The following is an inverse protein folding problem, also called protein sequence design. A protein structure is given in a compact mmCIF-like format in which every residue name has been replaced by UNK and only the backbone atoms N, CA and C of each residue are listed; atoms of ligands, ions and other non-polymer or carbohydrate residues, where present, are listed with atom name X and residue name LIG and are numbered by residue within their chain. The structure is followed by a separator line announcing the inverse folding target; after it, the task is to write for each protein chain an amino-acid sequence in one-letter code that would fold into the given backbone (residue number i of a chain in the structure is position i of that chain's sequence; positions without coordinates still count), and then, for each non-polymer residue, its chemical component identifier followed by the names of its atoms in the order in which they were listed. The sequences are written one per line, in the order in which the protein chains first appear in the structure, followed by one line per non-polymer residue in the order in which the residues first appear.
data_IF_474798095621
#
_entry.id   IF_474798095621
#
_cell.length_a   1.000
_cell.length_b   1.000
_cell.length_c   1.000
_cell.angle_alpha   90.00
_cell.angle_beta   90.00
_cell.angle_gamma   90.00
#
_symmetry.space_group_name_H-M   'P 1'
#
loop_
_entity.id
_entity.type
_entity.pdbx_description
1 polymer ?
#
# COMPACT_ATOMS: atom_id res chain seq x y z
N UNK A 1 -3.03 18.06 -10.58
CA UNK A 1 -3.60 16.67 -9.63
C UNK A 1 -4.68 17.14 -8.82
N UNK A 2 -5.92 16.43 -8.69
CA UNK A 2 -7.10 16.64 -8.00
C UNK A 2 -6.37 17.21 -6.32
N UNK A 3 -6.75 18.10 -5.76
CA UNK A 3 -6.31 18.45 -4.47
C UNK A 3 -6.76 17.74 -3.12
N UNK A 4 -5.68 16.77 -2.55
CA UNK A 4 -6.09 16.18 -1.65
C UNK A 4 -5.45 17.18 -0.31
N UNK A 5 -6.75 17.35 0.39
CA UNK A 5 -6.85 18.16 1.70
C UNK A 5 -5.95 17.24 3.00
N UNK A 6 -6.17 15.93 3.37
CA UNK A 6 -5.87 15.35 4.53
C UNK A 6 -4.60 15.41 4.56
N UNK A 7 -3.57 15.72 3.59
CA UNK A 7 -1.93 15.37 3.58
C UNK A 7 -1.86 13.95 3.48
N UNK A 8 -0.86 13.38 3.98
CA UNK A 8 -0.23 11.94 3.29
C UNK A 8 -0.19 10.87 4.50
N UNK A 9 -0.14 9.52 4.83
CA UNK A 9 0.10 8.34 5.16
C UNK A 9 0.80 8.62 6.38
N UNK A 10 1.94 9.47 5.89
CA UNK A 10 3.53 9.23 6.69
C UNK A 10 3.20 10.58 7.84
N UNK A 11 2.79 11.38 7.16
CA UNK A 11 1.87 12.25 7.98
C UNK A 11 0.45 11.87 9.02
N UNK A 12 -0.16 11.00 8.66
CA UNK A 12 -1.22 10.52 9.34
C UNK A 12 -0.61 9.82 10.69
N UNK A 13 0.97 8.67 10.47
CA UNK A 13 1.13 7.87 11.08
C UNK A 13 2.38 8.78 12.24
N UNK A 14 2.95 9.62 11.76
CA UNK A 14 3.33 10.53 12.58
C UNK A 14 3.05 11.03 13.89
N UNK A 15 1.22 11.83 12.87
CA UNK A 15 0.57 11.97 14.66
C UNK A 15 0.24 10.92 15.65
N UNK A 16 -0.37 9.98 14.97
CA UNK A 16 -0.76 8.52 15.66
C UNK A 16 0.66 8.13 16.82
N UNK A 17 1.92 8.33 16.50
CA UNK A 17 3.33 8.03 17.22
C UNK A 17 3.33 8.85 17.89
N UNK A 18 3.21 10.52 17.76
CA UNK A 18 3.21 11.06 18.58
C UNK A 18 2.36 11.48 19.95
N UNK A 19 1.23 11.07 19.42
CA UNK A 19 0.43 10.83 20.59
C UNK A 19 0.03 9.62 21.32
N UNK A 20 1.42 8.26 20.86
CA UNK A 20 1.11 6.97 21.49
C UNK A 20 0.00 6.39 21.31
N UNK A 21 -0.56 6.32 19.82
CA UNK A 21 -1.97 5.66 19.55
C UNK A 21 -1.85 5.34 18.22
N UNK A 22 -2.34 4.06 18.17
CA UNK A 22 -2.21 3.35 16.91
C UNK A 22 -3.56 3.51 15.90
N UNK A 23 -2.72 3.76 14.67
CA UNK A 23 -4.18 3.96 13.62
C UNK A 23 -5.17 2.85 14.04
N UNK A 24 -6.81 3.43 13.77
CA UNK A 24 -7.90 2.20 14.01
C UNK A 24 -7.88 1.27 13.02
N UNK A 25 -8.06 0.63 13.88
CA UNK A 25 -7.98 -0.86 13.19
C UNK A 25 -9.06 -0.95 12.02
N UNK A 26 -10.40 -0.25 11.55
CA UNK A 26 -10.99 -0.17 10.56
C UNK A 26 -10.33 1.23 9.51
N UNK A 27 -9.71 2.02 9.80
CA UNK A 27 -8.54 3.05 9.10
C UNK A 27 -7.94 2.23 8.02
N UNK A 28 -7.02 0.93 9.28
CA UNK A 28 -5.85 0.37 8.59
C UNK A 28 -6.24 -0.70 7.65
N UNK A 29 -7.42 -1.41 8.06
CA UNK A 29 -8.46 -2.08 7.02
C UNK A 29 -8.84 -1.51 5.53
N UNK A 30 -9.71 -0.16 6.04
CA UNK A 30 -10.01 1.00 5.12
C UNK A 30 -8.10 1.29 3.38
N UNK A 31 -7.24 1.43 3.93
CA UNK A 31 -6.31 1.73 4.02
C UNK A 31 -6.13 0.46 2.78
N UNK A 32 -5.64 -0.63 3.66
CA UNK A 32 -5.43 -2.13 2.89
C UNK A 32 -6.53 -1.70 1.62
N UNK A 33 -7.34 -2.19 1.74
CA UNK A 33 -8.96 -2.31 1.14
C UNK A 33 -8.58 -1.53 -0.53
N UNK A 34 -8.34 -0.10 0.30
CA UNK A 34 -7.89 1.11 -1.24
C UNK A 34 -7.38 0.79 -2.03
N UNK A 35 -5.88 0.20 -1.43
CA UNK A 35 -4.30 0.58 -1.70
C UNK A 35 -4.51 -0.72 -2.60
N UNK A 36 -5.18 -2.03 -2.33
CA UNK A 36 -5.37 -3.19 -3.20
C UNK A 36 -6.35 -2.89 -4.32
N UNK A 37 -6.84 -2.44 -4.54
CA UNK A 37 -8.01 -1.20 -5.78
C UNK A 37 -7.40 -0.82 -6.57
N UNK A 38 -6.74 0.27 -6.16
CA UNK A 38 -5.28 0.79 -7.15
C UNK A 38 -4.58 -0.19 -7.84
N UNK A 39 -4.05 -0.83 -7.04
CA UNK A 39 -3.03 -1.95 -7.56
C UNK A 39 -3.67 -2.77 -8.32
N UNK A 40 -4.89 -3.19 -8.60
CA UNK A 40 -5.84 -4.43 -9.10
C UNK A 40 -6.10 -3.46 -10.24
N UNK A 41 -6.58 -1.98 -10.35
CA UNK A 41 -6.54 -1.26 -11.66
C UNK A 41 -5.52 -1.53 -12.13
N UNK A 42 -4.02 -0.88 -11.32
CA UNK A 42 -2.77 -0.58 -12.29
C UNK A 42 -2.45 -2.00 -12.51
N UNK A 43 -2.40 -2.85 -12.40
CA UNK A 43 -1.65 -4.22 -12.72
C UNK A 43 -2.47 -4.60 -14.14
N UNK A 44 -4.06 -5.09 -13.92
CA UNK A 44 -4.85 -5.91 -14.22
C UNK A 44 -5.92 -5.02 -15.30
N UNK A 45 -5.87 -4.15 -14.92
CA UNK A 45 -7.24 -3.30 -15.19
C UNK A 45 -8.59 -3.07 -14.73
N UNK A 46 -8.59 -3.63 -12.81
CA UNK A 46 -9.64 -4.48 -12.47
C UNK A 46 -10.70 -2.96 -11.88
N UNK A 47 -11.79 -3.11 -11.74
CA UNK A 47 -12.63 -1.69 -10.97
C UNK A 47 -13.78 -2.70 -10.58
N UNK A 48 -13.42 -1.79 -8.91
CA UNK A 48 -14.44 -2.95 -8.05
C UNK A 48 -15.54 -1.65 -8.09
N UNK A 49 -16.94 -2.49 -8.20
CA UNK A 49 -18.03 -1.81 -8.66
C UNK A 49 -19.18 -1.64 -7.27
N UNK A 50 -19.99 -0.82 -7.14
CA UNK A 50 -20.71 -0.85 -5.71
C UNK A 50 -21.74 -1.89 -5.58
N UNK A 51 -21.83 -2.56 -6.62
CA UNK A 51 -22.81 -3.97 -6.53
C UNK A 51 -21.83 -5.56 -6.34
N UNK A 52 -20.90 -5.06 -5.85
CA UNK A 52 -19.88 -6.10 -5.53
C UNK A 52 -18.87 -6.94 -6.51
N UNK A 53 -19.08 -6.06 -7.70
CA UNK A 53 -18.89 -7.13 -8.95
C UNK A 53 -17.61 -6.29 -9.57
N UNK A 54 -16.94 -7.55 -10.27
CA UNK A 54 -15.34 -6.54 -10.82
C UNK A 54 -15.18 -6.53 -12.10
N UNK A 55 -15.35 -5.47 -12.73
CA UNK A 55 -15.02 -5.05 -14.20
C UNK A 55 -13.54 -5.13 -14.88
N UNK A 56 -13.39 -5.16 -15.71
CA UNK A 56 -11.93 -5.09 -16.16
C UNK A 56 -12.46 -3.48 -17.20
N UNK A 57 -11.58 -2.61 -17.05
CA UNK A 57 -11.96 -1.07 -17.81
C UNK A 57 -11.28 -1.60 -18.77
N UNK A 58 -11.25 -0.69 -20.55
CA UNK A 58 -10.55 -1.00 -21.37
C UNK A 58 -10.27 0.64 -21.74
N UNK A 59 -9.64 0.76 -21.97
CA UNK A 59 -9.06 1.98 -22.44
C UNK A 59 -9.67 2.68 -23.72
N UNK A 60 -9.78 3.82 -24.28
CA UNK A 60 -10.90 4.35 -25.02
C UNK A 60 -9.26 3.84 -26.49
N UNK A 61 -8.47 4.58 -25.89
CA UNK A 61 -7.14 4.25 -27.01
C UNK A 61 -6.10 3.02 -27.39
N UNK A 62 -6.73 2.08 -26.35
CA UNK A 62 -5.91 0.66 -26.50
C UNK A 62 -7.38 -0.38 -26.39
N UNK A 63 -8.54 -0.65 -27.07
CA UNK A 63 -9.28 -1.12 -26.43
C UNK A 63 -9.19 -2.78 -26.82
N UNK A 64 -7.75 -3.59 -26.84
CA UNK A 64 -8.05 -4.59 -26.87
C UNK A 64 -6.81 -5.10 -26.41
N UNK A 65 -5.92 -4.55 -25.06
CA UNK A 65 -4.72 -4.89 -24.28
C UNK A 65 -5.01 -3.81 -23.22
N UNK A 66 -4.75 -4.34 -21.95
CA UNK A 66 -4.58 -3.69 -20.84
C UNK A 66 -3.13 -3.88 -20.74
N UNK A 67 -1.88 -2.53 -20.24
CA UNK A 67 -1.17 -2.73 -20.08
C UNK A 67 -0.65 -2.10 -18.60
N UNK A 68 0.18 -3.08 -18.29
CA UNK A 68 0.41 -3.70 -16.72
C UNK A 68 1.31 -2.29 -16.47
N UNK A 69 0.41 -1.58 -15.42
CA UNK A 69 1.88 -0.42 -15.20
C UNK A 69 1.92 -0.79 -13.97
N UNK A 70 2.98 -0.68 -13.48
CA UNK A 70 4.07 -0.70 -12.28
C UNK A 70 4.20 0.91 -11.50
N UNK A 71 3.86 0.83 -10.49
CA UNK A 71 3.90 2.30 -9.53
C UNK A 71 5.50 2.12 -9.72
N UNK A 72 5.93 1.25 -8.82
CA UNK A 72 7.06 1.41 -8.33
C UNK A 72 7.89 1.75 -7.23
N UNK A 73 7.61 3.16 -6.81
CA UNK A 73 7.22 4.02 -5.11
C UNK A 73 6.51 3.85 -4.35
N UNK A 74 5.81 2.65 -3.91
CA UNK A 74 4.61 3.01 -2.75
C UNK A 74 5.73 2.96 -1.88
N UNK A 75 4.80 4.06 -1.31
CA UNK A 75 5.47 4.49 0.32
C UNK A 75 4.28 5.59 0.84
N UNK A 76 4.44 5.25 2.08
CA UNK A 76 3.29 6.24 2.82
C UNK A 76 3.51 8.01 2.69
N UNK A 77 4.16 8.30 1.74
CA UNK A 77 4.56 9.72 1.35
C UNK A 77 3.88 9.97 0.10
N UNK A 78 3.67 9.09 -0.50
CA UNK A 78 3.13 8.56 -2.18
C UNK A 78 1.92 8.26 -1.86
N UNK A 79 1.03 8.40 -0.64
CA UNK A 79 -0.54 8.04 0.00
C UNK A 79 -1.21 9.04 0.06
N UNK A 80 -2.40 9.77 -0.45
CA UNK A 80 -2.67 11.01 -0.14
C UNK A 80 -3.95 10.54 0.50
N UNK A 81 -4.22 11.49 1.90
CA UNK A 81 -5.41 11.75 2.21
C UNK A 81 -6.76 12.59 1.52
N UNK A 82 -7.53 12.07 0.93
CA UNK A 82 -8.73 13.21 0.27
C UNK A 82 -10.27 13.18 0.89
N UNK A 83 -10.94 14.26 1.36
CA UNK A 83 -12.27 14.21 2.19
C UNK A 83 -13.12 14.25 0.69
N UNK A 84 -14.28 13.91 0.61
CA UNK A 84 -15.04 14.21 -0.37
C UNK A 84 -15.63 15.87 0.04
N UNK A 85 -15.79 16.50 -1.19
CA UNK A 85 -15.86 18.15 -0.93
C UNK A 85 -17.74 17.96 -0.86
N UNK A 86 -18.48 16.65 -1.38
CA UNK A 86 -19.45 16.22 -0.79
C UNK A 86 -19.87 15.22 0.03
N UNK A 87 -19.28 14.87 0.51
CA UNK A 87 -19.50 13.69 2.07
C UNK A 87 -20.70 13.87 2.26
N UNK A 88 -21.28 13.03 2.12
CA UNK A 88 -22.70 12.81 3.19
C UNK A 88 -22.01 12.94 4.71
N UNK A 89 -22.93 12.76 5.52
CA UNK A 89 -22.16 13.23 7.02
C UNK A 89 -22.09 11.43 7.15
N UNK A 90 -21.90 10.97 6.60
CA UNK A 90 -21.48 9.18 6.45
C UNK A 90 -20.22 8.70 6.08
N UNK A 91 -19.92 9.55 5.55
CA UNK A 91 -18.06 9.05 4.63
C UNK A 91 -17.49 8.97 6.63
N UNK A 92 -16.96 7.90 7.09
CA UNK A 92 -16.20 7.75 7.89
C UNK A 92 -15.30 8.04 7.70
N UNK A 93 -14.12 7.40 6.10
CA UNK A 93 -12.88 7.46 6.40
C UNK A 93 -12.78 8.34 5.01
N UNK A 94 -12.23 9.38 4.85
CA UNK A 94 -11.01 9.87 3.77
C UNK A 94 -10.80 9.11 2.85
N UNK A 95 -10.87 9.30 1.40
CA UNK A 95 -10.31 8.70 0.18
C UNK A 95 -8.76 8.27 0.75
N UNK A 96 -8.33 7.15 -0.11
CA UNK A 96 -6.93 6.72 -0.01
C UNK A 96 -6.59 6.95 -1.34
N UNK A 97 -5.87 7.91 -1.87
CA UNK A 97 -5.23 8.06 -3.04
C UNK A 97 -3.98 7.71 -3.26
N UNK A 98 -3.70 6.67 -4.30
CA UNK A 98 -2.06 6.57 -4.80
C UNK A 98 -1.61 7.86 -5.51
N UNK A 99 -0.92 8.57 -5.15
CA UNK A 99 -0.14 9.37 -6.15
C UNK A 99 1.48 8.98 -6.07
N UNK A 100 2.01 10.53 -7.29
CA UNK A 100 3.64 10.08 -7.21
C UNK A 100 3.64 8.64 -8.44
N UNK A 101 3.23 8.81 -9.42
CA UNK A 101 3.87 8.39 -10.52
C UNK A 101 5.30 8.76 -11.10
N UNK A 102 6.24 9.21 -10.90
CA UNK A 102 7.50 9.63 -11.09
C UNK A 102 8.66 8.42 -11.86
N UNK A 103 8.29 7.22 -10.64
CA UNK A 103 8.83 5.82 -11.08
C UNK A 103 7.83 4.94 -11.67
N UNK A 104 6.70 5.62 -12.27
CA UNK A 104 6.50 4.41 -13.00
C UNK A 104 6.37 4.24 -14.28
N UNK A 105 6.10 2.86 -14.51
CA UNK A 105 6.55 2.61 -15.65
C UNK A 105 5.40 1.46 -16.31
N UNK A 106 5.52 0.61 -17.67
CA UNK A 106 4.86 -0.48 -18.35
C UNK A 106 5.98 -1.25 -17.69
N UNK A 107 5.24 -2.83 -17.00
CA UNK A 107 6.19 -3.73 -16.69
C UNK A 107 7.24 -4.51 -17.68
N UNK A 108 6.83 -4.36 -18.91
CA UNK A 108 7.74 -4.53 -20.18
C UNK A 108 8.59 -3.79 -20.23
N UNK A 109 8.57 -2.27 -20.19
CA UNK A 109 9.45 -1.24 -20.46
C UNK A 109 10.26 -1.00 -19.28
N UNK A 110 10.10 -1.17 -18.46
CA UNK A 110 10.69 -1.19 -17.17
C UNK A 110 12.38 -1.60 -16.87
N UNK A 111 13.46 -0.62 -17.06
CA UNK A 111 14.51 -0.76 -16.70
C UNK A 111 15.07 -0.61 -15.90
N UNK A 112 16.02 -1.50 -14.66
CA UNK A 112 17.15 -1.41 -13.69
C UNK A 112 16.19 -0.90 -12.30
N UNK A 113 16.70 -1.03 -10.91
CA UNK A 113 15.67 -0.61 -10.05
C UNK A 113 15.21 0.62 -10.10
N UNK A 114 14.22 0.77 -8.69
CA UNK A 114 13.10 1.30 -9.23
C UNK A 114 12.86 2.14 -7.85
N UNK A 115 11.99 3.09 -7.01
CA UNK A 115 11.91 3.85 -6.08
C UNK A 115 12.84 3.90 -4.58
N UNK A 116 11.85 3.74 -3.71
CA UNK A 116 12.82 3.57 -2.33
C UNK A 116 13.14 2.67 -1.70
N UNK A 117 14.34 2.59 -1.52
CA UNK A 117 14.92 1.24 -1.02
C UNK A 117 14.74 0.68 0.39
N UNK A 118 14.10 1.26 1.28
CA UNK A 118 13.39 0.78 2.28
C UNK A 118 12.19 0.11 2.21
N UNK A 119 11.43 0.79 1.32
CA UNK A 119 9.81 -0.11 0.92
C UNK A 119 10.36 -1.22 -0.70
N UNK A 120 11.24 -1.36 -1.07
CA UNK A 120 11.73 -1.83 -2.17
C UNK A 120 11.62 -3.70 -1.54
N UNK A 121 11.36 -4.41 -2.64
CA UNK A 121 11.21 -6.22 -2.22
C UNK A 121 12.54 -6.27 -2.03
N UNK A 122 13.18 -7.47 -1.74
CA UNK A 122 14.08 -8.33 -1.46
C UNK A 122 15.28 -8.36 -2.65
N UNK A 123 14.58 -8.78 -3.64
CA UNK A 123 14.82 -8.43 -5.52
C UNK A 123 15.38 -7.32 -5.84
N UNK A 124 14.79 -6.21 -5.44
CA UNK A 124 15.02 -4.39 -5.62
C UNK A 124 16.03 -4.34 -5.00
N UNK A 125 16.40 -4.33 -3.24
CA UNK A 125 17.03 -4.12 -2.40
C UNK A 125 18.79 -4.99 -3.38
N UNK A 126 18.72 -5.76 -3.69
CA UNK A 126 19.38 -6.16 -4.28
C UNK A 126 20.35 -6.00 -5.18
N UNK A 127 19.30 -5.68 -6.60
CA UNK A 127 19.36 -4.83 -7.56
C UNK A 127 20.55 -3.06 -7.14
N UNK A 128 19.47 -2.69 -6.03
CA UNK A 128 20.13 -1.37 -5.61
C UNK A 128 21.78 -1.80 -5.09
N UNK A 129 21.78 -2.77 -4.17
CA UNK A 129 23.28 -2.63 -3.95
C UNK A 129 24.28 -3.20 -4.47
N UNK A 130 23.90 -4.45 -5.66
CA UNK A 130 24.65 -4.72 -6.98
C UNK A 130 25.28 -3.92 -7.74
N UNK A 131 24.21 -2.44 -8.27
CA UNK A 131 24.28 -0.98 -8.86
C UNK A 131 25.61 -0.34 -8.05
N UNK A 132 25.26 0.13 -6.66
CA UNK A 132 25.74 0.51 -5.49
C UNK A 132 27.30 0.18 -5.77
N UNK A 133 27.89 -1.29 -5.66
CA UNK A 133 28.99 -2.50 -5.64
C UNK A 133 29.34 -1.82 -6.77
N UNK A 134 28.55 -1.72 -8.29
CA UNK A 134 29.44 -1.32 -9.37
C UNK A 134 29.63 -0.28 -9.81
N UNK A 135 29.12 1.11 -9.31
CA UNK A 135 29.54 2.19 -9.47
C UNK A 135 30.80 2.39 -8.61
N UNK A 136 30.69 1.66 -7.66
CA UNK A 136 32.28 2.19 -6.85
C UNK A 136 33.30 1.16 -7.01
N UNK A 137 33.32 0.24 -8.32
CA UNK A 137 34.03 -0.79 -8.47
C UNK A 137 34.98 -0.44 -9.89
N UNK A 138 33.69 0.26 -10.72
CA UNK A 138 33.65 0.24 -12.21
C UNK A 138 33.55 1.68 -12.56
N UNK A 139 32.53 1.91 -13.09
CA UNK A 139 31.52 2.91 -13.18
C UNK A 139 30.05 3.09 -13.70
N UNK A 140 29.94 4.40 -13.82
CA UNK A 140 28.08 4.51 -13.70
C UNK A 140 27.75 3.54 -15.32
N UNK A 141 27.69 3.33 -16.85
CA UNK A 141 27.87 3.17 -17.58
C UNK A 141 27.94 1.51 -17.37
N UNK A 142 28.44 1.00 -16.90
CA UNK A 142 28.46 -0.72 -16.82
C UNK A 142 27.92 -0.81 -15.56
N UNK A 143 27.23 -0.04 -14.45
CA UNK A 143 26.35 -0.35 -13.37
C UNK A 143 25.38 -0.67 -13.94
N UNK A 144 24.72 0.19 -14.87
CA UNK A 144 23.66 1.17 -15.82
C UNK A 144 22.71 -0.42 -16.37
N UNK A 145 24.28 -1.10 -17.09
CA UNK A 145 24.00 -2.02 -18.22
C UNK A 145 24.11 -3.47 -17.56
N UNK A 146 24.15 -3.30 -16.27
CA UNK A 146 24.15 -4.89 -15.56
C UNK A 146 23.17 -5.04 -15.09
N UNK A 147 22.18 -3.55 -13.94
CA UNK A 147 21.49 -3.57 -13.18
C UNK A 147 20.18 -3.48 -14.05
N UNK A 148 20.39 -2.78 -15.15
CA UNK A 148 18.99 -2.77 -15.71
C UNK A 148 18.14 -3.93 -16.30
N UNK A 149 19.16 -5.31 -15.95
CA UNK A 149 19.17 -6.35 -16.43
C UNK A 149 17.81 -7.08 -15.61
N UNK A 150 17.50 -6.06 -14.55
CA UNK A 150 17.16 -6.46 -13.16
C UNK A 150 15.74 -6.19 -13.12
N UNK A 151 14.57 -6.74 -13.12
CA UNK A 151 13.01 -6.29 -13.72
C UNK A 151 12.17 -6.41 -12.32
N UNK A 152 11.90 -4.97 -12.36
CA UNK A 152 10.71 -4.43 -11.19
C UNK A 152 9.12 -5.11 -11.85
N UNK A 153 8.81 -6.06 -10.91
CA UNK A 153 7.65 -6.55 -11.43
C UNK A 153 6.29 -6.41 -10.37
N UNK A 154 5.12 -6.69 -10.97
CA UNK A 154 3.60 -6.71 -10.00
C UNK A 154 3.70 -6.93 -8.93
N UNK A 155 4.62 -8.13 -8.59
CA UNK A 155 4.61 -8.42 -6.85
C UNK A 155 6.23 -7.21 -6.17
N UNK A 156 6.74 -6.77 -6.63
CA UNK A 156 7.36 -5.89 -6.24
C UNK A 156 6.54 -4.60 -5.75
N UNK A 157 5.80 -4.25 -5.97
CA UNK A 157 4.67 -3.53 -5.61
C UNK A 157 3.91 -3.97 -4.62
N UNK A 158 3.47 -5.49 -4.71
CA UNK A 158 2.64 -6.63 -3.62
C UNK A 158 3.67 -6.20 -2.29
N UNK A 159 4.83 -6.28 -2.91
CA UNK A 159 5.79 -6.20 -1.49
C UNK A 159 5.88 -5.11 -0.50
N UNK A 160 6.09 -3.49 -1.39
CA UNK A 160 5.75 -2.36 -1.21
C UNK A 160 4.57 -1.98 -0.22
N UNK A 161 3.35 -2.07 -0.96
CA UNK A 161 2.12 -2.11 -0.19
C UNK A 161 2.37 -3.04 1.38
N UNK A 162 2.73 -4.46 1.66
CA UNK A 162 2.79 -5.47 2.42
C UNK A 162 4.01 -4.21 3.22
N UNK A 163 5.03 -3.42 3.20
CA UNK A 163 5.86 -2.74 3.86
C UNK A 163 4.93 -1.49 4.27
N UNK A 164 4.41 -0.55 3.69
CA UNK A 164 3.25 0.46 3.96
C UNK A 164 2.53 -0.12 5.58
N UNK A 165 1.79 -1.27 4.87
CA UNK A 165 1.23 -2.06 5.80
C UNK A 165 1.94 -2.18 7.03
N UNK A 166 3.44 -2.57 7.34
CA UNK A 166 4.16 -2.72 8.42
C UNK A 166 3.92 -1.38 9.01
N UNK A 167 3.81 -0.18 8.27
CA UNK A 167 4.14 0.77 8.91
C UNK A 167 3.25 1.21 9.78
N UNK A 168 2.28 1.46 9.18
CA UNK A 168 0.73 1.39 9.66
C UNK A 168 0.24 0.65 10.59
N UNK A 169 0.69 0.08 11.21
CA UNK A 169 0.60 -0.86 12.27
C UNK A 169 1.45 -1.42 12.96
N UNK A 170 2.10 -0.47 13.49
CA UNK A 170 3.50 -0.68 14.74
C UNK A 170 3.18 -1.35 15.96
N UNK A 171 3.93 -2.33 16.40
CA UNK A 171 3.65 -3.20 17.39
C UNK A 171 3.89 -2.10 18.54
N UNK A 172 3.20 -2.27 19.71
CA UNK A 172 3.06 -1.67 20.75
C UNK A 172 3.00 -2.75 21.94
N UNK A 173 3.93 -2.29 23.25
CA UNK A 173 3.92 -3.06 24.40
C UNK A 173 3.06 -2.21 25.00
N UNK A 174 2.51 -3.05 26.33
CA UNK A 174 2.10 -1.88 27.77
C UNK A 174 3.56 -1.75 28.81
N UNK A 175 3.04 -0.58 29.23
CA UNK A 175 4.52 -0.49 30.33
C UNK A 175 3.42 0.51 30.97
N UNK A 176 3.31 0.01 32.71
CA UNK A 176 2.43 0.97 33.38
C UNK A 176 0.76 1.48 32.65
N UNK A 177 0.44 0.79 32.32
CA UNK A 177 -1.33 1.10 31.45
C UNK A 177 -0.98 1.58 30.00
N UNK A 178 0.41 2.61 29.65
CA UNK A 178 0.31 3.00 28.24
C UNK A 178 0.90 2.14 27.18
N UNK A 179 0.53 2.44 26.01
CA UNK A 179 1.67 1.53 24.78
C UNK A 179 2.47 2.21 24.53
N UNK A 180 3.60 1.67 24.24
CA UNK A 180 5.03 2.06 24.06
C UNK A 180 5.22 1.47 22.77
N UNK A 181 5.67 1.80 21.44
CA UNK A 181 6.42 1.82 20.03
C UNK A 181 7.41 0.56 20.56
N UNK A 182 7.19 -0.65 19.63
CA UNK A 182 8.34 -1.41 19.73
C UNK A 182 8.69 -1.26 18.26
N UNK A 183 9.93 -0.79 18.09
CA UNK A 183 10.66 -0.90 16.91
C UNK A 183 11.52 -1.88 16.60
N UNK A 184 11.54 -2.71 17.36
CA UNK A 184 12.25 -4.00 16.75
C UNK A 184 11.53 -5.61 17.34
N UNK A 185 11.19 -6.14 16.21
CA UNK A 185 10.45 -7.64 16.21
C UNK A 185 9.71 -8.04 15.07
N UNK A 186 9.49 -9.09 15.65
CA UNK A 186 8.48 -9.81 14.23
C UNK A 186 7.35 -9.88 15.08
N UNK A 187 6.52 -9.13 14.23
CA UNK A 187 5.29 -8.86 13.93
C UNK A 187 4.26 -9.96 14.59
N UNK A 188 4.35 -10.02 16.11
CA UNK A 188 3.60 -10.98 16.88
C UNK A 188 2.08 -10.44 17.52
N UNK A 189 1.47 -11.44 18.01
CA UNK A 189 -0.25 -10.88 18.70
C UNK A 189 -1.12 -9.75 18.04
N UNK A 190 -0.87 -9.45 16.51
CA UNK A 190 -1.05 -8.12 15.61
C UNK A 190 -2.75 -9.47 15.42
N UNK A 191 -2.83 -10.13 15.11
CA UNK A 191 -3.88 -11.22 14.94
C UNK A 191 -4.98 -11.04 16.04
N UNK A 192 -5.10 -10.57 17.59
CA UNK A 192 -5.72 -10.63 17.96
C UNK A 192 -6.82 -8.52 17.85
N UNK A 193 -5.72 -8.13 17.42
CA UNK A 193 -6.58 -6.97 16.92
C UNK A 193 -6.68 -7.22 15.44
N UNK A 194 -5.82 -6.80 14.73
CA UNK A 194 -6.60 -6.97 12.89
C UNK A 194 -7.49 -8.60 12.65
N UNK A 195 -7.15 -9.25 13.48
CA UNK A 195 -7.55 -10.77 12.72
C UNK A 195 -6.87 -11.81 12.29
N UNK A 196 -6.85 -12.55 12.23
CA UNK A 196 -5.91 -13.34 11.80
C UNK A 196 -5.93 -13.87 10.26
N UNK A 197 -7.07 -13.65 9.70
CA UNK A 197 -6.83 -14.28 8.05
C UNK A 197 -6.90 -12.27 7.33
N UNK A 198 -6.89 -11.22 7.99
CA UNK A 198 -6.13 -10.23 7.23
C UNK A 198 -4.50 -9.78 7.81
N UNK A 199 -4.47 -10.71 8.94
CA UNK A 199 -2.82 -10.85 8.90
C UNK A 199 -2.35 -11.63 8.18
N UNK A 200 -2.66 -12.80 7.98
CA UNK A 200 -2.44 -13.52 7.00
C UNK A 200 -1.81 -12.96 5.73
N UNK A 201 -2.97 -12.39 4.78
CA UNK A 201 -2.64 -11.61 3.93
C UNK A 201 -2.07 -10.35 3.55
N UNK A 202 -1.87 -10.07 4.39
CA UNK A 202 -0.31 -8.65 4.93
C UNK A 202 0.77 -9.12 5.08
N UNK A 203 0.84 -10.62 5.78
CA UNK A 203 2.46 -11.50 5.64
C UNK A 203 2.81 -12.14 4.45
N UNK A 204 1.43 -12.25 3.76
CA UNK A 204 2.02 -13.00 2.33
C UNK A 204 2.23 -11.74 1.54
N UNK A 205 1.56 -10.68 1.08
CA UNK A 205 2.62 -9.71 0.64
C UNK A 205 4.10 -9.50 0.64
N UNK A 206 4.31 -9.85 2.42
CA UNK A 206 5.76 -10.21 2.64
C UNK A 206 6.64 -11.17 2.60
N UNK A 207 6.67 -11.82 1.33
CA UNK A 207 7.04 -12.85 1.31
C UNK A 207 8.52 -12.92 0.85
N UNK A 208 8.84 -13.42 1.13
CA UNK A 208 10.88 -13.31 0.70
C UNK A 208 10.89 -13.51 -0.97
N UNK A 209 9.68 -14.30 -1.48
CA UNK A 209 10.40 -14.14 -2.82
C UNK A 209 9.10 -13.52 -3.51
N UNK A 210 8.73 -13.22 -5.02
CA UNK A 210 8.25 -12.80 -5.63
C UNK A 210 6.88 -13.78 -6.30
N UNK A 211 7.41 -14.97 -6.07
CA UNK A 211 6.20 -16.01 -6.47
C UNK A 211 5.45 -16.38 -5.21
N UNK A 212 5.72 -16.00 -4.07
CA UNK A 212 4.96 -16.84 -2.58
C UNK A 212 4.23 -15.04 -2.27
N UNK A 213 4.12 -14.35 -3.41
CA UNK A 213 3.39 -12.91 -3.12
C UNK A 213 1.97 -12.85 -3.62
N UNK A 214 0.80 -12.71 -3.05
CA UNK A 214 -0.44 -12.76 -3.66
C UNK A 214 -0.05 -11.91 -4.88
N UNK A 215 -1.08 -11.86 -6.15
CA UNK A 215 -1.28 -10.73 -7.47
C UNK A 215 -2.46 -9.85 -6.33
N UNK A 216 -2.42 -8.63 -7.16
CA UNK A 216 -3.56 -7.65 -6.29
C UNK A 216 -4.73 -7.92 -6.86
N UNK A 217 -4.75 -9.09 -7.75
CA UNK A 217 -6.42 -9.64 -8.00
C UNK A 217 -6.87 -10.33 -6.96
N UNK A 218 -6.28 -11.61 -6.73
CA UNK A 218 -6.04 -12.25 -5.24
C UNK A 218 -6.59 -11.42 -4.00
N UNK A 219 -5.88 -10.36 -4.15
CA UNK A 219 -6.24 -9.81 -2.60
C UNK A 219 -7.45 -9.16 -2.80
N UNK A 220 -7.55 -8.45 -4.52
CA UNK A 220 -9.40 -7.91 -4.33
C UNK A 220 -10.32 -8.64 -4.05
N UNK A 221 -9.80 -9.76 -4.62
CA UNK A 221 -11.02 -10.89 -4.53
C UNK A 221 -11.52 -11.40 -3.17
N UNK A 222 -10.72 -11.10 -2.14
CA UNK A 222 -10.74 -11.67 -0.62
C UNK A 222 -11.25 -10.32 -0.47
N UNK A 223 -10.96 -9.32 -0.57
CA UNK A 223 -11.22 -7.83 -0.07
C UNK A 223 -12.96 -8.07 -0.18
N UNK A 224 -13.50 -8.22 -1.70
CA UNK A 224 -14.64 -8.23 -2.33
C UNK A 224 -15.51 -8.92 -0.99
N UNK A 225 -14.96 -10.72 -0.64
CA UNK A 225 -15.90 -10.95 -0.41
C UNK A 225 -15.97 -11.00 1.27
N UNK A 226 -15.02 -10.21 1.66
CA UNK A 226 -15.13 -9.93 3.43
C UNK A 226 -16.29 -8.19 3.15
N UNK A 227 -15.94 -7.55 2.13
CA UNK A 227 -17.16 -6.88 2.31
C UNK A 227 -18.97 -6.78 2.39
N UNK A 228 -19.21 -8.08 1.35
CA UNK A 228 -20.21 -8.89 1.35
C UNK A 228 -20.62 -9.47 2.78
N UNK A 229 -20.08 -10.03 3.76
CA UNK A 229 -19.82 -10.98 4.52
C UNK A 229 -20.32 -10.29 6.02
N UNK A 230 -19.77 -8.76 6.26
CA UNK A 230 -19.70 -7.95 7.06
C UNK A 230 -21.08 -7.04 7.55
N UNK A 231 -21.53 -7.14 5.97
CA UNK A 231 -22.96 -6.11 5.68
C UNK A 231 -22.75 -4.93 5.40
N UNK A 232 -23.31 -4.23 4.78
CA UNK A 232 -23.50 -2.65 4.94
C UNK A 232 -23.29 -2.05 6.39
N UNK A 233 -21.86 -1.79 6.77
CA UNK A 233 -21.85 -0.68 8.27
C UNK A 233 -22.61 0.50 8.26
N UNK A 234 -23.57 0.22 8.38
CA UNK A 234 -24.96 1.56 8.59
C UNK A 234 -24.27 3.07 9.31
N UNK A 235 -23.26 3.60 8.20
CA UNK A 235 -22.66 4.67 8.80
C UNK A 235 -23.11 5.45 9.71
N UNK A 236 -23.46 5.49 11.03
CA UNK A 236 -23.91 6.28 11.89
C UNK A 236 -22.48 6.32 12.49
N UNK A 237 -22.38 7.74 12.47
CA UNK A 237 -20.89 8.33 12.96
C UNK A 237 -19.73 8.57 12.18
N UNK A 238 -19.33 9.84 11.26
CA UNK A 238 -18.16 10.25 10.94
C UNK A 238 -17.03 10.07 11.50
N UNK A 239 -16.06 10.11 11.04
CA UNK A 239 -14.66 9.84 11.97
C UNK A 239 -14.91 11.00 12.95
N UNK A 240 -15.67 11.41 13.42
CA UNK A 240 -16.06 12.13 14.98
C UNK A 240 -15.45 11.31 16.33
N UNK A 241 -15.44 9.67 16.40
CA UNK A 241 -15.35 9.30 17.41
C UNK A 241 -13.52 9.32 17.26
N UNK A 242 -12.88 9.87 16.54
CA UNK A 242 -11.54 9.52 16.30
C UNK A 242 -11.55 11.07 17.03
N UNK A 243 -10.27 11.34 17.38
CA UNK A 243 -9.97 12.67 18.43
C UNK A 243 -9.28 13.95 16.96
N UNK A 244 -9.60 14.60 17.42
CA UNK A 244 -9.59 15.97 16.55
C UNK A 244 -7.90 15.92 15.76
N UNK A 245 -6.83 15.25 16.97
CA UNK A 245 -5.69 15.74 16.59
C UNK A 245 -5.06 14.41 15.46
N UNK A 246 -5.86 13.43 15.01
CA UNK A 246 -5.88 12.50 14.24
C UNK A 246 -5.72 13.07 12.94
N UNK A 247 -6.32 13.99 12.63
CA UNK A 247 -6.74 14.83 11.09
C UNK A 247 -5.84 16.23 11.02
N UNK A 248 -5.37 16.62 11.94
CA UNK A 248 -4.58 18.04 12.32
C UNK A 248 -5.35 18.95 12.49
#
# INVERSE_FOLDING_TARGET
MEYCDGGDLWELNSRCLKHGARIPKSLVIHIFKSLVTALAYLHHGLVFLPNGTTQRHFLPASPKRWQTILHNDIKPENILLRWPASASESSRFPEIVLSDFGTSGIENKVLGPRGTYRYAAPEIQEAFDLRTSLIHHLNFKSADTISNGIICTTKSNIWSLGKVMQEMMPEYHKVDGREIEKRQGWWTGLEEIYGEDFMRWVRKCLGSTPLGRPSARELLEKAVKETREDGEDTGEQRGQNLPKWVWG
#
